data_IF_834198831655
#
_entry.id   IF_834198831655
#
_cell.length_a   1.000
_cell.length_b   1.000
_cell.length_c   1.000
_cell.angle_alpha   90.00
_cell.angle_beta   90.00
_cell.angle_gamma   90.00
#
_symmetry.space_group_name_H-M   'P 1'
#
loop_
_entity.id
_entity.type
_entity.pdbx_description
1 polymer ?
#
# COMPACT_ATOMS: atom_id res chain seq x y z
N UNK A 1 2.10 -1.15 -1.98
CA UNK A 1 2.89 -1.16 -3.13
C UNK A 1 2.19 -1.29 -4.21
N UNK A 2 2.37 0.22 -5.12
CA UNK A 2 1.16 -0.11 -6.18
C UNK A 2 1.98 -0.93 -6.96
N UNK A 3 0.96 -2.24 -7.44
CA UNK A 3 0.87 -3.04 -8.42
C UNK A 3 1.90 -3.52 -9.61
N UNK A 4 1.71 -2.08 -10.31
CA UNK A 4 2.64 -1.60 -11.35
C UNK A 4 3.71 -1.12 -11.26
N UNK A 5 3.96 -0.96 -10.33
CA UNK A 5 5.32 -0.57 -10.24
C UNK A 5 6.49 -1.15 -10.49
N UNK A 6 6.10 -2.71 -10.26
CA UNK A 6 6.84 -3.89 -10.14
C UNK A 6 6.90 -4.89 -11.13
N UNK A 7 5.95 -4.11 -12.48
CA UNK A 7 5.92 -4.81 -14.02
C UNK A 7 7.44 -4.94 -14.68
N UNK A 8 8.62 -4.35 -14.37
CA UNK A 8 9.51 -3.89 -14.96
C UNK A 8 10.23 -4.65 -14.80
N UNK A 9 10.44 -5.89 -14.11
CA UNK A 9 11.39 -7.12 -13.60
C UNK A 9 10.69 -8.44 -14.00
N UNK A 10 11.09 -9.23 -14.83
CA UNK A 10 11.30 -10.18 -15.29
C UNK A 10 10.52 -11.34 -14.64
N UNK A 11 10.96 -11.34 -12.95
CA UNK A 11 10.91 -11.97 -11.95
C UNK A 11 9.26 -11.66 -11.42
N UNK A 12 8.86 -11.38 -11.81
CA UNK A 12 7.19 -10.89 -11.58
C UNK A 12 6.08 -11.16 -12.35
N UNK A 13 6.31 -11.28 -13.83
CA UNK A 13 5.30 -11.99 -14.67
C UNK A 13 4.63 -12.68 -14.63
N UNK A 14 5.02 -13.65 -13.90
CA UNK A 14 4.16 -15.06 -13.62
C UNK A 14 2.91 -14.33 -12.47
N UNK A 15 3.19 -13.53 -11.82
CA UNK A 15 2.19 -13.21 -10.75
C UNK A 15 1.14 -12.04 -11.24
N UNK A 16 1.38 -11.55 -12.33
CA UNK A 16 0.83 -10.08 -13.15
C UNK A 16 -0.14 -10.65 -13.08
N UNK A 17 -1.11 -11.89 -13.69
CA UNK A 17 -2.38 -12.49 -14.01
C UNK A 17 -3.02 -11.66 -12.59
N UNK A 18 -2.74 -12.34 -11.11
CA UNK A 18 -3.43 -12.42 -9.78
C UNK A 18 -2.91 -10.70 -9.51
N UNK A 19 -1.83 -9.76 -9.84
CA UNK A 19 -1.91 -8.78 -9.47
C UNK A 19 -3.54 -8.02 -10.52
N UNK A 20 -3.25 -7.83 -11.49
CA UNK A 20 -4.67 -7.31 -12.38
C UNK A 20 -5.95 -8.22 -11.60
N UNK A 21 -6.25 -8.92 -11.09
CA UNK A 21 -7.28 -9.78 -10.42
C UNK A 21 -7.68 -8.93 -9.26
N UNK A 22 -6.53 -8.54 -8.38
CA UNK A 22 -7.05 -7.76 -7.54
C UNK A 22 -7.37 -6.22 -7.84
N UNK A 23 -6.44 -5.61 -8.73
CA UNK A 23 -7.45 -4.60 -9.43
C UNK A 23 -8.62 -4.53 -9.88
N UNK A 24 -8.76 -5.83 -10.62
CA UNK A 24 -10.36 -5.67 -11.31
C UNK A 24 -11.04 -6.01 -9.68
N UNK A 25 -10.83 -6.91 -8.66
CA UNK A 25 -11.63 -6.49 -7.58
C UNK A 25 -12.04 -5.39 -6.94
N UNK A 26 -10.84 -4.28 -6.86
CA UNK A 26 -11.01 -3.11 -5.96
C UNK A 26 -11.11 -1.94 -6.75
N UNK A 27 -11.79 -2.09 -7.92
CA UNK A 27 -12.45 -1.24 -8.83
C UNK A 27 -14.03 -1.41 -8.81
N UNK A 28 -14.10 -3.28 -8.02
CA UNK A 28 -15.89 -3.22 -7.62
C UNK A 28 -16.19 -2.38 -6.03
N UNK A 29 -16.33 -1.44 -6.25
CA UNK A 29 -16.81 -0.72 -5.02
C UNK A 29 -17.35 -0.98 -3.43
N UNK A 30 -18.01 -2.24 -3.72
CA UNK A 30 -18.62 -2.97 -2.58
C UNK A 30 -17.74 -3.97 -2.20
N UNK A 31 -16.46 -4.35 -2.78
CA UNK A 31 -15.66 -5.15 -2.83
C UNK A 31 -14.51 -4.56 -2.08
N UNK A 32 -13.83 -3.41 -2.84
CA UNK A 32 -13.50 -2.39 -1.58
C UNK A 32 -13.35 -1.99 -0.41
N UNK A 33 -15.33 -1.61 -0.41
CA UNK A 33 -15.53 -1.14 0.73
C UNK A 33 -15.16 -2.25 1.87
N UNK A 34 -16.12 -3.68 1.64
CA UNK A 34 -15.63 -4.73 2.38
C UNK A 34 -14.15 -4.85 2.70
N UNK A 35 -13.24 -5.03 1.84
CA UNK A 35 -11.81 -5.50 2.37
C UNK A 35 -11.40 -4.10 3.33
N UNK A 36 -11.65 -2.53 2.48
CA UNK A 36 -11.07 -1.71 3.68
C UNK A 36 -11.46 -1.85 5.05
N UNK A 37 -13.26 -1.88 5.12
CA UNK A 37 -13.63 -1.87 7.09
C UNK A 37 -13.32 -3.51 7.73
N UNK A 38 -12.43 -4.26 6.72
CA UNK A 38 -11.86 -5.37 7.30
C UNK A 38 -10.31 -5.21 7.87
N UNK A 39 -9.32 -4.26 6.79
CA UNK A 39 -8.26 -3.77 7.37
C UNK A 39 -8.35 -2.57 8.54
N UNK A 40 -9.21 -1.82 8.44
CA UNK A 40 -9.67 -1.29 9.33
C UNK A 40 -9.77 -1.69 11.01
N UNK A 41 -9.73 -2.91 10.98
CA UNK A 41 -10.17 -3.45 12.47
C UNK A 41 -8.86 -3.35 13.25
N UNK A 42 -9.11 -3.32 14.07
CA UNK A 42 -7.68 -2.92 15.18
C UNK A 42 -7.19 -4.13 15.32
N UNK A 43 -6.83 -5.76 15.09
CA UNK A 43 -6.32 -6.64 15.31
C UNK A 43 -5.90 -6.98 13.71
N UNK A 44 -6.60 -7.06 12.72
CA UNK A 44 -5.97 -6.60 12.21
C UNK A 44 -5.07 -5.61 11.37
N UNK A 45 -4.75 -4.51 11.96
CA UNK A 45 -4.27 -3.36 11.67
C UNK A 45 -3.06 -3.49 11.77
N UNK A 46 -3.28 -4.39 13.23
CA UNK A 46 -2.11 -4.49 14.40
C UNK A 46 -1.35 -5.69 13.50
N UNK A 47 -2.12 -6.74 13.18
CA UNK A 47 -0.96 -7.98 12.42
C UNK A 47 -0.08 -7.40 11.32
N UNK A 48 -0.82 -6.49 10.51
CA UNK A 48 -0.03 -5.74 8.99
C UNK A 48 1.13 -4.96 9.48
N UNK A 49 0.80 -4.34 10.96
CA UNK A 49 1.90 -3.90 10.88
C UNK A 49 2.54 -4.33 11.64
N UNK A 50 2.34 -5.11 12.37
CA UNK A 50 3.24 -6.69 12.40
C UNK A 50 4.00 -7.16 11.93
N UNK A 51 3.29 -7.55 10.65
CA UNK A 51 4.33 -8.20 9.37
C UNK A 51 5.27 -7.19 8.54
N UNK A 52 4.50 -5.98 8.41
CA UNK A 52 6.05 -4.95 7.73
C UNK A 52 6.99 -4.41 8.70
N UNK A 53 6.89 -3.98 10.19
CA UNK A 53 8.01 -3.50 11.24
C UNK A 53 8.85 -4.68 11.56
N UNK A 54 10.15 -4.47 11.55
CA UNK A 54 11.43 -5.65 11.80
C UNK A 54 11.28 -5.50 13.27
N UNK A 55 11.21 -4.50 14.12
CA UNK A 55 10.87 -4.40 15.50
C UNK A 55 9.43 -4.45 15.94
N UNK A 56 9.18 -5.56 16.74
CA UNK A 56 7.75 -5.88 16.71
C UNK A 56 7.03 -5.26 18.03
N UNK A 57 8.05 -4.57 18.70
CA UNK A 57 8.18 -3.86 20.16
C UNK A 57 7.26 -2.79 19.94
N UNK A 58 7.99 -2.02 18.51
CA UNK A 58 7.21 -0.99 18.20
C UNK A 58 5.86 -0.95 17.66
N UNK A 59 5.39 -2.29 17.58
CA UNK A 59 3.76 -2.18 17.14
C UNK A 59 2.86 -1.98 18.67
N UNK A 60 2.95 -1.23 18.90
CA UNK A 60 2.33 -0.57 20.44
C UNK A 60 0.73 -0.23 19.93
N UNK A 61 -0.18 -0.16 21.04
CA UNK A 61 -1.69 0.05 20.72
C UNK A 61 -1.12 1.86 20.10
N UNK A 62 -0.81 2.60 20.51
CA UNK A 62 -1.02 3.85 20.02
C UNK A 62 -0.39 4.12 18.57
N UNK A 63 0.29 3.41 18.55
CA UNK A 63 0.68 3.30 16.79
C UNK A 63 -0.82 2.64 15.85
N UNK A 64 -1.06 1.78 16.25
CA UNK A 64 -2.21 1.21 15.39
C UNK A 64 -3.50 2.24 15.61
N UNK A 65 -3.87 2.81 16.80
CA UNK A 65 -4.52 3.90 16.72
C UNK A 65 -4.23 4.70 15.86
N UNK A 66 -3.02 5.62 15.81
CA UNK A 66 -2.41 6.72 14.90
C UNK A 66 -2.66 6.02 13.11
N UNK A 67 -2.61 5.39 12.91
CA UNK A 67 -2.99 4.59 11.77
C UNK A 67 -4.15 4.25 11.18
N UNK A 68 -4.80 3.86 12.44
CA UNK A 68 -6.50 3.53 12.37
C UNK A 68 -7.61 5.10 12.46
N UNK A 69 -6.74 6.03 13.40
CA UNK A 69 -8.02 7.19 13.24
C UNK A 69 -8.33 7.62 11.75
N UNK A 70 -7.03 7.97 11.22
CA UNK A 70 -7.38 8.58 9.67
C UNK A 70 -8.22 7.88 8.48
N UNK A 71 -8.29 6.75 8.81
CA UNK A 71 -8.92 5.50 7.69
C UNK A 71 -10.61 5.53 8.72
N UNK A 72 -11.03 6.38 9.24
CA UNK A 72 -12.26 6.82 9.33
C UNK A 72 -12.84 8.04 8.87
N UNK A 73 -11.70 8.68 8.47
CA UNK A 73 -12.28 9.88 8.27
C UNK A 73 -12.63 9.68 6.42
N UNK A 74 -13.52 11.10 5.96
CA UNK A 74 -14.53 11.01 4.94
C UNK A 74 -13.32 10.96 3.99
N UNK A 75 -13.92 9.71 2.80
CA UNK A 75 -12.34 9.70 1.32
C UNK A 75 -11.30 8.94 1.83
N UNK A 76 -11.17 7.89 2.89
CA UNK A 76 -10.15 7.11 3.46
C UNK A 76 -10.55 6.40 2.68
N UNK A 77 -11.70 5.54 2.06
CA UNK A 77 -12.08 4.36 1.00
C UNK A 77 -11.14 4.48 -0.39
N UNK A 78 -11.32 5.56 -0.93
CA UNK A 78 -10.71 6.29 -2.35
C UNK A 78 -9.62 6.73 -2.09
N UNK A 79 -8.90 6.82 -1.25
CA UNK A 79 -7.58 6.96 -1.10
C UNK A 79 -6.91 5.91 -0.86
N UNK A 80 -7.58 4.87 -0.20
CA UNK A 80 -7.09 3.40 -0.08
C UNK A 80 -6.80 3.03 -1.28
N UNK A 81 -8.16 3.13 -2.45
CA UNK A 81 -8.21 2.63 -3.48
C UNK A 81 -7.42 2.84 -4.30
N UNK A 82 -7.40 4.66 -4.18
CA UNK A 82 -6.33 5.37 -5.06
C UNK A 82 -4.84 4.77 -5.24
N UNK A 83 -4.35 4.40 -3.72
CA UNK A 83 -3.09 4.15 -2.91
C UNK A 83 -2.61 2.73 -4.02
N UNK A 84 -3.74 1.66 -4.13
CA UNK A 84 -3.34 0.39 -4.33
C UNK A 84 -3.87 -0.02 -5.87
N UNK A 85 -4.60 0.67 -6.31
CA UNK A 85 -5.49 0.56 -7.83
C UNK A 85 -4.09 1.81 -8.86
N UNK A 86 -3.66 2.86 -8.38
CA UNK A 86 -3.72 3.95 -9.12
C UNK A 86 -2.40 3.55 -10.19
N UNK A 87 -2.26 4.23 -11.49
CA UNK A 87 -1.13 4.28 -12.24
C UNK A 87 0.47 4.44 -11.35
N UNK A 88 1.19 3.85 -11.72
CA UNK A 88 2.72 4.19 -11.08
C UNK A 88 3.09 4.62 -11.10
N UNK A 89 4.27 5.77 -10.65
CA UNK A 89 5.02 6.89 -11.04
C UNK A 89 5.84 6.01 -11.92
N UNK A 90 6.87 7.32 -12.11
CA UNK A 90 8.19 6.60 -12.97
C UNK A 90 9.43 6.32 -11.53
N UNK A 91 9.93 4.86 -11.15
CA UNK A 91 10.72 4.26 -10.94
C UNK A 91 11.81 5.38 -10.11
N UNK A 92 12.02 5.46 -8.92
CA UNK A 92 12.85 6.47 -8.61
C UNK A 92 14.42 6.49 -8.90
N UNK A 93 14.73 4.90 -9.48
CA UNK A 93 16.10 4.80 -10.30
C UNK A 93 16.36 5.68 -11.75
N UNK A 94 15.44 5.79 -12.63
CA UNK A 94 14.97 6.74 -13.57
C UNK A 94 15.67 8.24 -13.50
N UNK A 95 14.75 8.53 -12.19
CA UNK A 95 14.72 9.87 -11.67
C UNK A 95 16.16 10.35 -11.17
N UNK A 96 17.22 9.26 -11.15
CA UNK A 96 18.10 9.83 -10.25
C UNK A 96 19.41 10.82 -11.04
N UNK A 97 19.10 10.32 -12.24
CA UNK A 97 19.77 11.43 -13.45
C UNK A 97 20.06 12.57 -13.28
N UNK A 98 18.43 12.98 -12.87
CA UNK A 98 18.31 14.49 -13.09
C UNK A 98 18.53 15.48 -11.78
N UNK A 99 18.60 14.15 -10.49
CA UNK A 99 18.67 14.80 -9.22
C UNK A 99 20.63 15.19 -8.77
N UNK A 100 20.92 16.91 -8.55
CA UNK A 100 21.85 17.17 -8.42
C UNK A 100 22.38 17.42 -6.87
N UNK A 101 21.62 16.86 -6.34
CA UNK A 101 21.80 17.13 -4.87
C UNK A 101 21.87 15.79 -4.05
N UNK A 102 22.72 15.65 -2.91
CA UNK A 102 22.75 14.73 -2.45
C UNK A 102 21.94 13.88 -1.56
N UNK A 103 21.48 12.76 -1.87
CA UNK A 103 20.22 11.63 -1.66
C UNK A 103 20.77 10.75 -0.49
N UNK A 104 19.58 10.64 0.76
CA UNK A 104 19.97 10.06 1.62
C UNK A 104 19.16 8.63 1.61
N UNK A 105 19.63 7.51 1.69
CA UNK A 105 18.55 7.05 1.59
C UNK A 105 18.38 5.96 2.53
N UNK A 106 17.53 5.71 3.47
CA UNK A 106 17.55 5.17 4.75
C UNK A 106 17.13 3.86 4.89
#
# INVERSE_FOLDING_TARGET
MNNKAIVDDWRIKPRLPLLWFIDFLLKQRPIADAIFEDVKRRETLRNILLSIYANKKSVDETLVEIIREPANDEGALDAFVSIVTGPPGPNPVQLMPSISIPVLVL
#
